data_IF_761775081385
#
_entry.id   IF_761775081385
#
_cell.length_a   1.000
_cell.length_b   1.000
_cell.length_c   1.000
_cell.angle_alpha   90.00
_cell.angle_beta   90.00
_cell.angle_gamma   90.00
#
_symmetry.space_group_name_H-M   'P 1'
#
loop_
_entity.id
_entity.type
_entity.pdbx_description
1 polymer ?
#
# COMPACT_ATOMS: atom_id res chain seq x y z
N UNK A 1 -1.96 0.14 0.59
CA UNK A 1 -0.97 1.07 0.94
C UNK A 1 -1.69 2.46 2.06
N UNK A 2 -0.89 2.00 3.55
CA UNK A 2 -1.96 2.48 4.63
C UNK A 2 -0.76 3.50 5.07
N UNK A 3 -0.96 4.70 4.38
CA UNK A 3 -0.21 6.12 5.05
C UNK A 3 -0.58 6.05 6.43
N UNK A 4 -0.25 5.85 7.42
CA UNK A 4 -0.51 5.89 8.94
C UNK A 4 -0.12 7.69 9.40
N UNK A 5 -0.96 8.10 9.19
CA UNK A 5 -0.71 9.86 9.87
C UNK A 5 -0.25 9.48 10.74
N UNK A 6 1.13 9.74 11.43
CA UNK A 6 1.70 9.39 12.92
C UNK A 6 1.56 10.94 13.29
N UNK A 7 0.71 10.74 14.43
CA UNK A 7 0.44 11.96 15.17
C UNK A 7 1.63 13.05 15.49
N UNK A 8 2.08 13.99 15.06
CA UNK A 8 2.86 15.07 15.82
C UNK A 8 3.37 15.07 16.79
N UNK A 9 2.47 14.59 18.26
CA UNK A 9 2.60 14.43 19.07
C UNK A 9 3.77 13.30 19.93
N UNK A 10 2.80 12.27 18.90
CA UNK A 10 3.85 11.08 18.80
C UNK A 10 5.13 11.37 18.43
N UNK A 11 5.08 11.71 17.40
CA UNK A 11 6.84 11.97 16.78
C UNK A 11 7.36 12.79 17.93
N UNK A 12 6.71 13.76 17.96
CA UNK A 12 7.77 14.57 19.49
C UNK A 12 8.11 14.33 20.48
N UNK A 13 6.94 12.64 21.25
CA UNK A 13 7.61 12.05 22.28
C UNK A 13 8.32 11.28 22.30
N UNK A 14 8.41 10.59 20.71
CA UNK A 14 9.81 9.72 20.13
C UNK A 14 11.12 10.20 20.04
N UNK A 15 11.12 11.45 19.88
CA UNK A 15 12.08 12.39 19.62
C UNK A 15 12.43 12.61 20.99
N UNK A 16 11.95 13.06 21.65
CA UNK A 16 12.25 13.48 22.93
C UNK A 16 12.49 12.22 23.60
N UNK A 17 12.14 10.76 23.29
CA UNK A 17 12.51 9.61 24.45
C UNK A 17 13.86 9.34 23.69
N UNK A 18 13.95 9.22 22.82
CA UNK A 18 14.89 8.44 21.67
C UNK A 18 16.50 9.00 22.42
N UNK A 19 16.49 10.96 22.34
CA UNK A 19 17.18 11.78 22.70
C UNK A 19 17.38 11.73 24.56
N UNK A 20 16.91 11.39 25.15
CA UNK A 20 17.22 10.71 26.58
C UNK A 20 17.62 9.54 26.40
N UNK A 21 17.48 8.74 25.88
CA UNK A 21 18.01 7.10 25.81
C UNK A 21 19.34 6.97 25.41
N UNK A 22 19.52 8.40 23.94
CA UNK A 22 20.73 8.18 23.77
C UNK A 22 21.82 8.79 24.66
N UNK A 23 21.10 9.68 25.57
CA UNK A 23 22.25 10.57 26.38
C UNK A 23 22.74 9.96 27.64
N UNK A 24 21.66 9.22 28.28
CA UNK A 24 21.46 7.87 29.15
C UNK A 24 22.60 7.18 28.88
N UNK A 25 22.42 6.51 27.85
CA UNK A 25 23.61 5.35 27.10
C UNK A 25 25.05 6.10 27.41
N UNK A 26 25.19 7.16 26.01
CA UNK A 26 25.80 7.08 26.33
C UNK A 26 26.83 7.67 27.62
N UNK A 27 26.37 8.42 29.00
CA UNK A 27 26.45 8.57 30.33
C UNK A 27 27.09 7.19 30.77
N UNK A 28 25.99 6.37 30.52
CA UNK A 28 26.58 4.88 30.93
C UNK A 28 27.63 4.68 30.86
N UNK A 29 27.98 4.72 29.32
CA UNK A 29 29.05 3.56 28.75
C UNK A 29 30.41 4.30 28.80
N UNK A 30 30.38 5.94 29.34
CA UNK A 30 31.67 6.59 29.41
C UNK A 30 31.73 6.28 30.89
N UNK A 31 30.79 6.58 31.84
CA UNK A 31 31.26 5.73 33.11
C UNK A 31 31.55 4.25 33.36
N UNK A 32 30.92 3.63 32.86
CA UNK A 32 31.86 2.00 33.06
C UNK A 32 33.17 2.40 32.32
N UNK A 33 33.22 2.92 31.42
CA UNK A 33 35.00 3.16 30.35
C UNK A 33 35.52 3.93 31.73
N UNK A 34 35.20 4.88 32.30
CA UNK A 34 36.24 5.24 33.28
C UNK A 34 36.25 4.64 34.53
N UNK A 35 35.18 3.35 34.91
CA UNK A 35 35.84 2.72 36.02
C UNK A 35 36.66 1.55 35.75
N UNK A 36 36.24 0.69 34.45
CA UNK A 36 37.11 0.20 33.94
C UNK A 36 38.90 0.85 34.38
N UNK A 37 38.97 2.23 33.72
CA UNK A 37 40.62 2.52 33.58
C UNK A 37 40.94 2.67 34.78
N UNK A 38 40.13 3.36 35.88
CA UNK A 38 40.50 3.29 37.18
C UNK A 38 40.88 2.06 37.37
N UNK A 39 40.32 0.61 37.78
CA UNK A 39 40.34 -0.37 38.22
C UNK A 39 42.00 -0.69 37.48
N UNK A 40 41.67 -0.86 36.38
CA UNK A 40 43.15 -1.29 35.37
C UNK A 40 44.02 -0.18 36.37
N UNK A 41 43.97 1.16 36.36
CA UNK A 41 45.23 1.70 36.76
C UNK A 41 45.90 1.76 38.16
N UNK A 42 45.11 1.11 38.99
CA UNK A 42 45.12 0.93 40.43
C UNK A 42 45.59 -0.78 40.65
N UNK A 43 45.43 -1.63 39.54
CA UNK A 43 45.58 -2.73 39.64
C UNK A 43 47.02 -3.16 38.84
N UNK A 44 47.40 -1.76 38.20
CA UNK A 44 49.26 -1.69 37.46
C UNK A 44 50.13 -1.34 38.44
N UNK A 45 49.57 -0.55 39.49
CA UNK A 45 50.10 0.36 40.51
C UNK A 45 51.34 -0.09 41.47
N UNK A 46 52.19 -0.09 41.91
CA UNK A 46 53.52 -1.23 42.43
C UNK A 46 52.94 -1.03 43.42
N UNK A 47 52.09 0.13 43.94
CA UNK A 47 51.78 -0.02 45.63
C UNK A 47 50.41 -0.44 45.96
N UNK A 48 49.58 -0.98 45.02
CA UNK A 48 48.10 -1.25 45.06
C UNK A 48 47.29 -0.22 45.89
N UNK A 49 47.55 0.83 45.78
CA UNK A 49 46.82 1.91 47.01
C UNK A 49 46.55 3.44 45.71
N UNK A 50 45.32 3.58 46.63
CA UNK A 50 44.55 4.32 45.47
C UNK A 50 44.97 5.79 45.90
N UNK A 51 45.74 5.97 47.49
CA UNK A 51 45.81 7.63 47.74
C UNK A 51 47.32 8.48 46.30
N UNK A 52 48.10 7.28 46.44
CA UNK A 52 49.29 7.66 45.87
C UNK A 52 49.79 7.45 43.98
N UNK A 53 48.22 7.05 43.73
CA UNK A 53 48.21 6.93 41.86
C UNK A 53 47.97 7.96 41.66
N UNK A 54 49.05 8.58 40.85
CA UNK A 54 48.77 10.14 40.00
C UNK A 54 48.30 9.43 39.05
N UNK A 55 48.08 8.54 38.16
CA UNK A 55 47.64 8.07 36.86
C UNK A 55 46.13 7.77 37.25
N UNK A 56 45.89 7.18 38.07
CA UNK A 56 44.15 7.30 38.25
C UNK A 56 43.55 8.82 38.94
N UNK A 57 44.37 9.91 39.30
CA UNK A 57 44.09 11.34 39.58
C UNK A 57 43.93 12.21 38.27
N UNK A 58 45.07 11.98 37.26
CA UNK A 58 45.22 12.02 35.88
C UNK A 58 44.04 11.90 34.88
N UNK A 59 43.70 10.31 35.03
CA UNK A 59 42.37 9.78 34.16
C UNK A 59 40.90 10.48 34.84
N UNK A 60 40.60 9.95 36.19
CA UNK A 60 39.83 11.10 36.68
C UNK A 60 39.33 12.18 36.33
N UNK A 61 40.32 13.42 36.45
CA UNK A 61 40.16 14.68 35.83
C UNK A 61 39.96 14.76 34.23
N UNK A 62 40.44 14.09 33.68
CA UNK A 62 40.58 14.15 32.27
C UNK A 62 38.73 13.53 31.92
N UNK A 63 38.39 12.65 32.53
CA UNK A 63 36.95 12.40 32.29
C UNK A 63 36.00 13.24 32.89
N UNK A 64 36.24 13.99 33.56
CA UNK A 64 35.77 14.93 34.33
C UNK A 64 35.56 16.34 33.40
N UNK A 65 36.32 16.53 32.88
CA UNK A 65 36.42 17.65 31.74
C UNK A 65 35.63 17.15 30.64
N UNK A 66 35.99 16.14 30.21
CA UNK A 66 35.08 15.86 28.90
C UNK A 66 33.65 15.77 29.09
N UNK A 67 33.22 15.12 30.65
CA UNK A 67 31.94 14.88 30.93
C UNK A 67 31.18 16.51 31.18
N UNK A 68 32.19 17.42 31.48
CA UNK A 68 31.40 19.11 31.89
C UNK A 68 31.33 19.49 30.50
N UNK A 69 32.53 19.00 29.17
CA UNK A 69 32.39 19.61 28.02
C UNK A 69 31.55 19.25 27.02
N UNK A 70 30.78 17.78 27.31
CA UNK A 70 29.86 17.27 26.94
C UNK A 70 28.25 18.10 27.34
N UNK A 71 28.51 17.74 28.52
CA UNK A 71 26.88 18.28 29.05
C UNK A 71 27.35 20.17 28.92
N UNK A 72 28.00 20.83 28.03
CA UNK A 72 28.11 22.00 27.60
C UNK A 72 27.51 22.07 26.57
N UNK A 73 28.33 21.44 25.56
CA UNK A 73 27.59 21.26 23.93
C UNK A 73 26.04 20.97 23.99
N UNK A 74 25.78 19.78 24.66
CA UNK A 74 24.17 19.21 24.70
C UNK A 74 23.17 20.54 25.37
N UNK A 75 23.70 20.96 26.32
CA UNK A 75 22.85 22.46 26.91
C UNK A 75 22.95 23.44 25.72
N UNK A 76 23.93 23.79 25.00
CA UNK A 76 23.87 24.58 23.87
C UNK A 76 22.80 24.86 22.91
N UNK A 77 22.97 22.88 22.82
CA UNK A 77 22.47 22.98 21.20
C UNK A 77 20.97 22.54 21.55
N UNK A 78 20.57 22.23 22.57
CA UNK A 78 19.30 22.27 23.32
C UNK A 78 18.87 23.76 23.36
N UNK A 79 19.79 24.46 24.06
CA UNK A 79 19.08 26.14 23.95
C UNK A 79 19.11 26.74 22.49
N UNK A 80 19.55 26.67 21.47
CA UNK A 80 19.95 27.12 20.53
C UNK A 80 18.69 26.37 19.52
N UNK A 81 18.21 25.31 19.48
CA UNK A 81 17.37 24.58 18.78
C UNK A 81 15.79 25.20 19.53
N UNK A 82 15.84 25.07 20.80
CA UNK A 82 14.61 25.71 21.29
C UNK A 82 14.07 27.29 21.03
N UNK A 83 15.10 28.32 20.98
CA UNK A 83 15.38 29.44 20.65
C UNK A 83 14.79 29.51 19.19
N UNK A 84 15.85 29.20 18.02
CA UNK A 84 15.24 28.44 16.86
C UNK A 84 13.69 28.74 16.66
N UNK A 85 13.19 27.22 17.39
CA UNK A 85 11.66 26.73 17.34
C UNK A 85 10.61 28.03 17.51
N UNK A 86 11.25 28.38 19.09
CA UNK A 86 10.47 29.88 19.54
C UNK A 86 10.40 31.23 18.74
N UNK A 87 11.50 31.51 17.60
CA UNK A 87 11.37 32.37 16.73
C UNK A 87 10.40 32.20 15.89
N UNK A 88 10.62 31.02 15.00
CA UNK A 88 8.80 30.65 14.24
C UNK A 88 7.37 30.77 14.75
N UNK A 89 7.09 32.16 14.72
CA UNK A 89 6.30 32.24 15.12
C UNK A 89 4.72 31.47 14.90
N UNK A 90 3.82 31.04 15.83
CA UNK A 90 3.36 29.59 15.75
C UNK A 90 2.04 30.06 16.17
N UNK A 91 2.00 31.71 16.05
CA UNK A 91 0.65 32.19 15.46
C UNK A 91 0.16 32.56 13.96
N UNK A 92 -0.32 31.94 13.22
CA UNK A 92 -0.96 32.47 11.76
C UNK A 92 -1.22 34.06 12.41
N UNK A 93 -0.61 34.94 12.21
CA UNK A 93 -0.45 36.13 12.48
C UNK A 93 -2.04 36.60 11.07
N UNK A 94 -2.49 36.54 10.74
CA UNK A 94 -3.34 36.77 9.83
C UNK A 94 -2.65 38.30 9.82
N UNK A 95 -2.24 38.83 8.44
CA UNK A 95 -1.61 40.16 8.09
C UNK A 95 -3.01 40.46 8.23
N UNK A 96 -3.51 41.49 9.38
CA UNK A 96 -5.08 42.64 8.87
C UNK A 96 -4.29 44.11 8.09
N UNK A 97 -5.26 44.23 7.06
CA UNK A 97 -5.24 45.15 6.06
C UNK A 97 -4.23 46.59 6.64
N UNK A 98 -4.34 46.80 7.80
CA UNK A 98 -4.00 47.75 8.73
C UNK A 98 -2.24 47.42 8.94
N UNK A 99 -1.50 46.59 8.86
CA UNK A 99 -0.60 46.02 9.42
C UNK A 99 0.84 46.66 8.05
N UNK A 100 0.18 46.39 7.02
CA UNK A 100 1.03 46.64 5.96
C UNK A 100 0.58 47.99 5.06
N UNK A 101 1.51 48.48 4.16
CA UNK A 101 1.50 49.21 3.13
C UNK A 101 0.23 48.50 2.08
N UNK A 102 -0.68 49.27 1.87
CA UNK A 102 -1.75 48.88 0.48
C UNK A 102 -1.01 47.74 -0.59
N UNK A 103 -0.14 48.20 -0.94
CA UNK A 103 0.67 47.50 -2.11
C UNK A 103 1.35 46.40 -1.98
N UNK A 104 1.72 46.37 -0.90
CA UNK A 104 2.64 45.13 0.04
C UNK A 104 1.78 43.94 0.24
N UNK A 105 0.44 44.19 0.83
CA UNK A 105 -0.47 43.48 0.91
C UNK A 105 -1.38 43.05 -0.30
N UNK A 106 -1.85 43.55 -1.50
CA UNK A 106 -2.22 43.36 -2.47
C UNK A 106 -1.63 42.14 -3.43
N UNK A 107 -0.14 42.54 -2.85
CA UNK A 107 0.96 41.72 -3.95
C UNK A 107 0.93 40.60 -3.13
N UNK A 108 0.88 40.04 -2.20
CA UNK A 108 0.52 39.11 -1.35
C UNK A 108 -0.44 38.46 -1.45
N UNK A 109 -2.02 39.16 -1.41
CA UNK A 109 -2.78 38.51 -1.24
C UNK A 109 -2.90 37.96 -3.22
N UNK A 110 -2.66 38.19 -3.77
CA UNK A 110 -1.84 37.74 -5.41
C UNK A 110 -1.59 36.96 -5.94
N UNK A 111 -0.29 36.74 -5.03
CA UNK A 111 0.14 35.66 -5.21
C UNK A 111 0.01 34.46 -4.27
N UNK A 112 -0.83 34.58 -3.56
CA UNK A 112 -1.44 33.95 -2.89
C UNK A 112 -2.64 32.86 -3.19
N UNK A 113 -3.61 34.14 -3.70
CA UNK A 113 -4.30 33.66 -5.32
C UNK A 113 -4.37 32.57 -6.24
N UNK A 114 -2.45 33.44 -6.98
CA UNK A 114 -2.12 32.71 -7.61
C UNK A 114 -1.75 31.38 -7.49
N UNK A 115 -0.84 31.00 -6.09
CA UNK A 115 -0.11 29.85 -5.59
C UNK A 115 -1.34 28.89 -5.32
N UNK A 116 -2.80 29.19 -4.68
CA UNK A 116 -3.93 28.46 -4.58
C UNK A 116 -4.75 28.15 -5.79
N UNK A 117 -4.59 28.66 -6.35
CA UNK A 117 -5.44 28.64 -8.05
C UNK A 117 -4.08 27.52 -8.77
N UNK A 118 -3.02 27.72 -8.65
CA UNK A 118 -2.36 26.36 -9.40
C UNK A 118 -2.12 25.54 -8.71
N UNK A 119 -2.08 25.24 -7.14
CA UNK A 119 -2.24 24.15 -6.20
C UNK A 119 -3.64 23.74 -6.64
N UNK A 120 -4.65 24.15 -7.00
CA UNK A 120 -5.81 23.75 -6.90
C UNK A 120 -5.88 22.83 -8.56
N UNK A 121 -5.26 23.77 -9.52
CA UNK A 121 -5.42 23.20 -10.91
C UNK A 121 -4.32 22.30 -11.08
N UNK A 122 -3.34 22.02 -10.00
CA UNK A 122 -2.19 20.52 -10.11
C UNK A 122 -2.81 19.58 -9.30
N UNK A 123 -4.53 19.83 -8.76
CA UNK A 123 -5.06 18.17 -8.10
C UNK A 123 -5.23 17.58 -9.53
N UNK A 124 -5.05 16.12 -9.33
CA UNK A 124 -5.23 15.09 -10.29
C UNK A 124 -6.85 15.37 -10.91
N UNK A 125 -7.58 16.03 -11.43
CA UNK A 125 -9.08 16.11 -11.97
C UNK A 125 -9.67 14.29 -12.68
N UNK A 126 -8.65 13.86 -13.04
CA UNK A 126 -9.00 13.00 -14.22
C UNK A 126 -8.05 11.90 -13.76
N UNK A 127 -7.50 10.84 -12.84
CA UNK A 127 -6.58 9.78 -12.97
C UNK A 127 -7.33 8.53 -13.79
N UNK A 128 -7.13 8.96 -14.90
CA UNK A 128 -7.39 8.10 -15.68
C UNK A 128 -6.38 6.26 -15.59
N UNK A 129 -6.25 5.60 -15.35
CA UNK A 129 -5.23 4.75 -15.14
C UNK A 129 -5.93 3.49 -16.34
N UNK A 130 -5.08 3.24 -17.49
CA UNK A 130 -5.94 2.47 -18.31
C UNK A 130 -4.95 0.94 -17.81
N UNK A 131 -6.69 -0.22 -17.34
CA UNK A 131 -6.31 -1.69 -16.84
C UNK A 131 -7.18 -0.97 -15.33
N UNK A 132 -7.66 0.01 -14.94
CA UNK A 132 -8.18 0.06 -13.76
C UNK A 132 -9.50 0.98 -13.97
N UNK A 133 -10.28 0.33 -13.08
CA UNK A 133 -12.10 1.19 -13.26
C UNK A 133 -11.71 2.22 -12.51
N UNK A 134 -12.22 3.42 -13.11
CA UNK A 134 -12.09 4.73 -12.77
C UNK A 134 -12.85 5.12 -11.45
N UNK A 135 -12.29 6.30 -10.54
CA UNK A 135 -13.06 6.37 -9.39
C UNK A 135 -14.41 7.21 -9.71
N UNK A 136 -15.62 6.21 -9.16
CA UNK A 136 -16.89 7.02 -9.03
C UNK A 136 -17.81 5.41 -9.84
N UNK A 137 -16.71 5.13 -10.52
CA UNK A 137 -17.78 3.79 -11.59
C UNK A 137 -18.13 2.68 -10.41
N UNK A 138 -18.58 1.48 -10.66
CA UNK A 138 -18.93 0.55 -10.17
C UNK A 138 -17.38 -0.15 -10.13
N UNK A 139 -16.33 -0.58 -11.50
CA UNK A 139 -15.30 -0.86 -11.11
C UNK A 139 -14.37 -0.48 -10.46
N UNK A 140 -14.60 0.72 -9.80
CA UNK A 140 -13.45 2.01 -9.06
C UNK A 140 -12.71 0.73 -7.85
N UNK A 141 -10.99 0.89 -8.32
CA UNK A 141 -10.52 0.15 -7.61
C UNK A 141 -10.43 -0.95 -8.28
N UNK A 142 -10.78 -1.38 -9.12
CA UNK A 142 -10.73 -2.90 -9.68
C UNK A 142 -9.90 -2.80 -10.51
N UNK A 143 -8.70 -4.12 -11.06
CA UNK A 143 -7.57 -4.02 -11.82
C UNK A 143 -8.41 -5.22 -12.95
N UNK A 144 -9.18 -4.70 -13.91
CA UNK A 144 -9.76 -5.25 -14.88
C UNK A 144 -8.77 -6.70 -15.60
N UNK A 145 -7.49 -6.50 -15.77
CA UNK A 145 -6.52 -7.91 -16.21
C UNK A 145 -6.88 -9.22 -15.22
N UNK A 146 -6.57 -8.55 -13.62
CA UNK A 146 -6.59 -9.18 -12.84
C UNK A 146 -8.15 -9.92 -12.45
N UNK A 147 -9.66 -9.36 -12.26
CA UNK A 147 -10.77 -9.82 -12.34
C UNK A 147 -11.23 -10.29 -13.43
N UNK A 148 -10.47 -10.36 -14.67
CA UNK A 148 -11.48 -10.92 -15.34
C UNK A 148 -10.55 -12.38 -15.53
N UNK A 149 -9.35 -12.23 -15.13
CA UNK A 149 -8.40 -13.82 -15.33
C UNK A 149 -8.66 -14.45 -14.24
N UNK A 150 -9.30 -13.82 -12.98
CA UNK A 150 -9.76 -14.37 -11.55
C UNK A 150 -11.02 -15.40 -11.84
N UNK A 151 -11.91 -15.15 -13.42
CA UNK A 151 -13.13 -15.86 -13.80
C UNK A 151 -12.95 -17.38 -14.34
N UNK A 152 -11.27 -17.47 -14.81
CA UNK A 152 -10.80 -18.88 -15.79
C UNK A 152 -11.35 -19.96 -14.57
N UNK A 153 -10.69 -19.73 -13.28
CA UNK A 153 -10.67 -21.23 -12.42
C UNK A 153 -12.42 -21.73 -11.84
N UNK A 154 -13.49 -19.92 -12.04
CA UNK A 154 -14.69 -20.47 -11.40
C UNK A 154 -15.37 -21.11 -12.95
N UNK A 155 -15.19 -20.68 -14.08
CA UNK A 155 -15.49 -21.32 -15.28
C UNK A 155 -15.09 -22.76 -15.26
N UNK A 156 -13.72 -22.62 -14.88
CA UNK A 156 -13.05 -24.78 -14.99
C UNK A 156 -13.76 -25.23 -13.70
N UNK A 157 -14.34 -25.10 -12.94
CA UNK A 157 -14.95 -25.39 -11.53
C UNK A 157 -15.99 -26.08 -12.07
N UNK A 158 -17.28 -24.99 -12.63
CA UNK A 158 -18.47 -25.49 -13.47
C UNK A 158 -18.48 -26.64 -14.65
N UNK A 159 -17.39 -26.61 -15.18
CA UNK A 159 -17.11 -26.95 -16.57
C UNK A 159 -16.59 -28.43 -16.30
N UNK A 160 -16.69 -28.75 -15.16
CA UNK A 160 -15.73 -30.16 -14.68
C UNK A 160 -17.03 -30.33 -13.96
N UNK A 161 -17.95 -29.95 -13.51
CA UNK A 161 -19.14 -30.57 -13.30
C UNK A 161 -20.13 -31.03 -14.02
N UNK A 162 -20.06 -30.27 -15.60
CA UNK A 162 -20.96 -30.61 -16.78
C UNK A 162 -20.32 -31.44 -17.18
N UNK A 163 -18.53 -31.52 -17.22
CA UNK A 163 -17.71 -33.02 -18.06
C UNK A 163 -16.75 -33.31 -17.24
N UNK A 164 -17.01 -34.07 -16.53
CA UNK A 164 -16.07 -34.43 -15.11
C UNK A 164 -15.05 -35.21 -16.07
N UNK A 165 -15.12 -35.63 -16.96
CA UNK A 165 -13.53 -36.14 -18.21
C UNK A 165 -13.12 -34.66 -18.41
N UNK A 166 -12.63 -33.83 -17.73
CA UNK A 166 -12.31 -32.39 -18.28
C UNK A 166 -10.84 -32.47 -18.11
N UNK A 167 -9.66 -32.25 -18.87
CA UNK A 167 -8.00 -32.69 -18.05
C UNK A 167 -8.00 -31.60 -17.22
N UNK A 168 -6.76 -31.28 -16.67
CA UNK A 168 -6.64 -30.13 -15.91
C UNK A 168 -6.05 -29.18 -16.90
N UNK A 169 -6.16 -27.31 -16.20
CA UNK A 169 -5.68 -26.20 -17.07
C UNK A 169 -4.77 -26.30 -16.86
N UNK A 170 -3.82 -26.09 -18.35
CA UNK A 170 -2.09 -25.50 -18.71
C UNK A 170 -2.23 -24.11 -18.32
N UNK A 171 -1.43 -23.55 -17.59
CA UNK A 171 -1.16 -22.31 -17.18
C UNK A 171 -1.03 -21.59 -18.85
N UNK A 172 -0.13 -21.93 -20.06
CA UNK A 172 -0.15 -21.58 -20.89
C UNK A 172 -0.85 -22.00 -22.08
N UNK A 173 -1.55 -23.17 -21.79
CA UNK A 173 -3.05 -23.39 -22.67
C UNK A 173 -4.07 -22.35 -23.24
N UNK A 174 -4.52 -21.93 -24.61
CA UNK A 174 -5.76 -21.14 -24.88
C UNK A 174 -6.45 -21.69 -24.34
N UNK A 175 -7.73 -20.56 -23.53
CA UNK A 175 -8.69 -20.73 -22.84
C UNK A 175 -9.66 -21.57 -24.07
N UNK A 176 -9.69 -21.29 -25.31
CA UNK A 176 -10.60 -21.89 -25.97
C UNK A 176 -10.04 -23.08 -26.76
N UNK A 177 -8.83 -23.89 -26.52
CA UNK A 177 -9.13 -24.87 -26.35
C UNK A 177 -9.22 -25.57 -25.27
N UNK A 178 -8.88 -24.97 -24.00
CA UNK A 178 -9.09 -25.72 -22.98
C UNK A 178 -10.61 -26.45 -22.56
N UNK A 179 -11.82 -25.33 -23.07
CA UNK A 179 -12.84 -25.28 -23.17
C UNK A 179 -13.41 -25.89 -24.51
N UNK A 180 -13.04 -26.46 -25.48
CA UNK A 180 -13.41 -27.01 -26.46
C UNK A 180 -14.70 -27.50 -26.59
N UNK A 181 -14.88 -28.31 -25.63
CA UNK A 181 -15.75 -29.25 -25.26
C UNK A 181 -16.68 -28.90 -24.66
N UNK A 182 -17.39 -27.54 -24.31
CA UNK A 182 -18.32 -27.00 -23.73
C UNK A 182 -18.55 -26.09 -25.10
N UNK A 183 -17.89 -26.15 -25.84
CA UNK A 183 -18.18 -25.26 -26.78
C UNK A 183 -19.56 -25.29 -27.70
N UNK A 184 -19.95 -26.51 -27.95
CA UNK A 184 -21.49 -26.63 -28.34
C UNK A 184 -22.60 -26.81 -27.44
N UNK A 185 -22.26 -26.35 -25.93
CA UNK A 185 -23.15 -26.29 -25.15
C UNK A 185 -23.91 -24.88 -25.14
N UNK A 186 -22.76 -23.73 -25.56
CA UNK A 186 -22.91 -21.71 -25.96
C UNK A 186 -23.83 -21.92 -27.02
N UNK A 187 -24.91 -20.61 -26.47
CA UNK A 187 -25.43 -20.21 -27.84
C UNK A 187 -24.55 -19.36 -28.82
N UNK A 188 -24.94 -19.57 -29.87
CA UNK A 188 -23.47 -18.77 -31.42
C UNK A 188 -24.69 -17.74 -31.68
N UNK A 189 -24.30 -16.48 -31.83
CA UNK A 189 -24.59 -15.37 -32.06
C UNK A 189 -25.09 -15.26 -33.83
N UNK A 190 -25.57 -13.94 -34.21
CA UNK A 190 -25.63 -14.16 -35.60
C UNK A 190 -24.61 -14.03 -36.27
N UNK A 191 -23.40 -14.10 -35.58
CA UNK A 191 -22.27 -14.30 -36.30
C UNK A 191 -21.51 -15.50 -36.95
N UNK A 192 -22.67 -16.83 -36.12
CA UNK A 192 -21.67 -17.35 -35.38
C UNK A 192 -20.79 -17.99 -34.50
N UNK A 193 -20.66 -16.74 -33.73
CA UNK A 193 -19.48 -16.60 -32.76
C UNK A 193 -19.84 -17.02 -31.41
N UNK A 194 -19.35 -17.60 -30.83
CA UNK A 194 -19.77 -18.48 -29.15
C UNK A 194 -19.02 -16.97 -28.16
N UNK A 195 -19.72 -17.06 -27.22
CA UNK A 195 -19.49 -16.34 -26.18
C UNK A 195 -17.87 -16.63 -25.63
N UNK A 196 -17.78 -18.33 -25.67
CA UNK A 196 -15.85 -18.62 -25.50
C UNK A 196 -15.06 -17.91 -26.16
N UNK A 197 -15.41 -17.15 -27.52
CA UNK A 197 -14.62 -16.82 -28.75
C UNK A 197 -14.04 -15.05 -27.87
N UNK A 198 -15.22 -14.20 -27.98
CA UNK A 198 -15.36 -12.86 -27.06
C UNK A 198 -14.07 -13.13 -25.75
N UNK A 199 -15.08 -14.68 -24.71
CA UNK A 199 -13.51 -14.26 -23.67
C UNK A 199 -12.35 -14.82 -24.32
N UNK A 200 -12.30 -15.92 -24.82
CA UNK A 200 -10.79 -16.17 -25.48
C UNK A 200 -9.93 -14.56 -25.99
N UNK A 201 -10.72 -13.82 -26.71
CA UNK A 201 -10.03 -12.81 -27.15
C UNK A 201 -10.03 -12.26 -25.34
N UNK A 202 -10.39 -11.62 -25.02
CA UNK A 202 -10.02 -10.91 -23.82
C UNK A 202 -9.23 -11.20 -22.86
N UNK A 203 -9.19 -12.87 -22.29
CA UNK A 203 -8.43 -13.50 -22.02
C UNK A 203 -6.91 -13.49 -22.68
N UNK A 204 -6.50 -13.66 -23.74
CA UNK A 204 -5.50 -13.45 -25.05
C UNK A 204 -4.96 -12.03 -24.63
N UNK A 205 -5.25 -10.96 -24.66
CA UNK A 205 -4.98 -9.41 -24.49
C UNK A 205 -4.33 -9.43 -22.94
N UNK A 206 -5.28 -10.14 -21.94
CA UNK A 206 -5.21 -10.18 -20.32
C UNK A 206 -3.93 -10.64 -20.14
N UNK A 207 -3.67 -11.81 -20.78
CA UNK A 207 -2.29 -12.46 -20.13
C UNK A 207 -1.50 -12.36 -21.01
N UNK A 208 -1.24 -11.96 -22.74
CA UNK A 208 0.26 -12.00 -23.57
C UNK A 208 0.40 -10.58 -23.98
N UNK A 209 -0.76 -9.82 -24.06
CA UNK A 209 -0.75 -8.19 -24.38
C UNK A 209 -0.03 -6.81 -23.56
N UNK A 210 0.81 -6.29 -24.46
CA UNK A 210 2.01 -5.63 -23.98
C UNK A 210 0.58 -4.10 -22.88
N UNK A 211 -0.23 -4.17 -23.68
CA UNK A 211 -1.39 -2.95 -23.23
C UNK A 211 -2.03 -3.60 -22.46
N UNK A 212 -2.61 -2.49 -21.89
CA UNK A 212 -3.75 -2.86 -20.45
C UNK A 212 -4.91 -2.86 -21.45
N UNK A 213 -5.58 -3.43 -20.43
CA UNK A 213 -7.33 -3.85 -21.23
C UNK A 213 -8.09 -2.01 -20.86
N UNK A 214 -9.27 -1.92 -21.89
CA UNK A 214 -9.45 -0.70 -21.75
C UNK A 214 -11.04 -1.74 -21.41
N UNK A 215 -11.45 -0.19 -20.46
CA UNK A 215 -13.17 -0.61 -19.86
C UNK A 215 -14.07 -1.57 -20.98
N UNK A 216 -13.69 -1.78 -22.35
CA UNK A 216 -15.19 -1.90 -23.07
C UNK A 216 -14.87 -3.28 -23.49
N UNK A 217 -13.15 -3.25 -23.57
CA UNK A 217 -12.32 -5.32 -23.89
C UNK A 217 -13.06 -5.81 -22.31
N UNK A 218 -12.56 -5.29 -21.58
CA UNK A 218 -13.16 -5.94 -20.21
C UNK A 218 -14.17 -6.12 -20.00
N UNK A 219 -15.19 -5.26 -20.20
CA UNK A 219 -17.05 -5.57 -19.99
C UNK A 219 -17.29 -6.72 -20.80
N UNK A 220 -17.08 -6.32 -22.09
CA UNK A 220 -17.39 -7.81 -23.67
C UNK A 220 -16.80 -9.01 -22.79
N UNK A 221 -15.67 -9.02 -22.20
CA UNK A 221 -14.67 -10.36 -21.37
C UNK A 221 -15.50 -10.94 -20.43
N UNK A 222 -16.10 -10.12 -19.71
CA UNK A 222 -16.71 -10.08 -18.26
C UNK A 222 -17.96 -11.03 -18.38
N UNK A 223 -18.92 -9.92 -19.31
CA UNK A 223 -20.76 -10.05 -20.17
C UNK A 223 -20.70 -11.61 -20.83
N UNK A 224 -19.48 -11.97 -21.73
CA UNK A 224 -18.74 -13.62 -22.01
C UNK A 224 -19.13 -14.36 -21.18
N UNK A 225 -18.20 -14.10 -19.93
CA UNK A 225 -17.91 -15.11 -18.91
C UNK A 225 -19.29 -15.76 -18.05
N UNK A 226 -19.77 -14.41 -17.66
CA UNK A 226 -20.87 -14.90 -17.23
C UNK A 226 -22.07 -15.34 -18.23
N UNK A 227 -22.44 -15.07 -19.46
CA UNK A 227 -22.72 -16.05 -20.04
C UNK A 227 -22.63 -17.53 -20.10
N UNK A 228 -21.27 -18.01 -20.61
CA UNK A 228 -20.21 -18.98 -19.86
C UNK A 228 -20.86 -20.44 -18.75
N UNK A 229 -20.79 -19.10 -17.41
CA UNK A 229 -21.00 -19.81 -16.50
C UNK A 229 -22.89 -19.94 -15.98
N UNK A 230 -23.66 -18.90 -16.98
CA UNK A 230 -25.29 -19.18 -16.75
C UNK A 230 -25.71 -20.28 -17.68
N UNK A 231 -25.03 -20.47 -18.83
CA UNK A 231 -24.96 -21.93 -19.92
C UNK A 231 -24.71 -23.02 -18.94
N UNK A 232 -23.28 -22.94 -18.36
CA UNK A 232 -23.26 -24.04 -17.54
C UNK A 232 -23.66 -24.12 -16.38
N UNK A 233 -24.38 -23.19 -15.78
CA UNK A 233 -25.31 -23.87 -14.17
C UNK A 233 -26.77 -24.49 -15.24
N UNK A 234 -27.17 -24.09 -16.26
CA UNK A 234 -28.58 -24.54 -16.33
C UNK A 234 -27.99 -26.00 -17.10
N UNK A 235 -27.09 -26.75 -17.58
CA UNK A 235 -26.31 -27.48 -18.25
C UNK A 235 -26.19 -28.28 -16.23
N UNK A 236 -26.35 -28.36 -15.47
CA UNK A 236 -25.81 -28.76 -14.10
C UNK A 236 -26.85 -29.99 -14.29
N UNK A 237 -26.52 -30.93 -13.23
CA UNK A 237 -27.01 -32.21 -14.09
C UNK A 237 -28.51 -32.13 -12.47
N UNK A 238 -27.80 -31.47 -11.70
CA UNK A 238 -28.95 -31.19 -10.43
C UNK A 238 -30.66 -31.14 -11.24
N UNK A 239 -30.36 -30.18 -12.10
CA UNK A 239 -31.48 -29.41 -12.60
C UNK A 239 -32.60 -29.90 -13.69
N UNK A 240 -31.82 -31.43 -14.33
CA UNK A 240 -32.56 -31.95 -15.13
C UNK A 240 -34.12 -33.16 -14.00
N UNK A 241 -33.54 -32.89 -13.30
CA UNK A 241 -34.66 -34.29 -12.27
C UNK A 241 -36.28 -33.14 -12.47
N UNK A 242 -36.13 -32.26 -12.49
CA UNK A 242 -37.36 -30.92 -11.95
C UNK A 242 -38.14 -31.43 -13.17
N UNK A 243 -37.64 -31.78 -14.52
CA UNK A 243 -38.59 -31.14 -15.63
C UNK A 243 -38.82 -32.30 -16.76
N UNK A 244 -38.98 -33.44 -15.85
CA UNK A 244 -38.75 -34.46 -16.66
C UNK A 244 -40.83 -35.56 -16.11
N UNK A 245 -41.39 -35.01 -14.90
CA UNK A 245 -42.32 -35.57 -14.30
C UNK A 245 -43.63 -35.08 -15.01
N UNK A 246 -43.83 -34.57 -16.15
CA UNK A 246 -45.38 -34.95 -16.47
C UNK A 246 -45.39 -35.41 -17.90
N UNK A 247 -45.60 -36.55 -18.08
CA UNK A 247 -45.76 -37.25 -19.61
C UNK A 247 -46.43 -38.92 -19.01
N UNK A 248 -47.78 -38.82 -18.71
CA UNK A 248 -48.38 -39.98 -18.53
C UNK A 248 -49.98 -40.25 -18.14
N UNK A 249 -50.93 -39.99 -18.42
CA UNK A 249 -52.17 -39.85 -18.46
C UNK A 249 -52.91 -39.92 -19.58
N UNK A 250 -52.68 -41.70 -19.88
CA UNK A 250 -53.90 -41.56 -20.93
C UNK A 250 -54.82 -43.06 -19.98
N UNK A 251 -55.76 -42.70 -19.75
CA UNK A 251 -56.28 -44.09 -18.87
C UNK A 251 -56.95 -45.04 -19.64
N UNK A 252 -56.60 -46.51 -19.71
CA UNK A 252 -57.01 -47.36 -20.55
C UNK A 252 -58.13 -47.98 -19.56
N UNK A 253 -58.97 -47.97 -19.03
CA UNK A 253 -60.46 -49.17 -18.86
C UNK A 253 -61.61 -48.97 -19.51
N UNK A 254 -61.55 -50.30 -20.45
CA UNK A 254 -62.60 -50.72 -20.56
C UNK A 254 -64.54 -50.74 -20.34
#
# INVERSE_FOLDING_TARGET
MISHTISPKLLRTISETSYALLVLLTVVATGLSCAALLSQAVRTAPNRNWTKNFNALVIGASYIVVLAASLLLCVKRRVAVRLKLQRISKTPKTLEKSDLPKSVHWYIAHEYYRACLISYESLPKDIVHEGWGRPGTPYAGQRFRRVLLDTIPQIDSLARIVIPLQPPMKPHARVLHHFRFIAPLLPLDEDKISSLHYYDAAIQIARISDRELTEEEFLTGMQAAEEIMRCLEICRPDRSDSSSTQLNDCPHET
#
